data_IF_983058462066
#
_entry.id   IF_983058462066
#
_cell.length_a   1.000
_cell.length_b   1.000
_cell.length_c   1.000
_cell.angle_alpha   90.00
_cell.angle_beta   90.00
_cell.angle_gamma   90.00
#
_symmetry.space_group_name_H-M   'P 1'
#
loop_
_entity.id
_entity.type
_entity.pdbx_description
1 polymer ?
#
# COMPACT_ATOMS: atom_id res chain seq x y z
N UNK A 1 -13.76 -12.20 14.52
CA UNK A 1 -13.43 -11.08 13.81
C UNK A 1 -11.75 -11.02 14.35
N UNK A 2 -10.35 -11.64 13.75
CA UNK A 2 -8.92 -10.96 14.23
C UNK A 2 -9.00 -9.44 13.83
N UNK A 3 -8.81 -8.80 14.52
CA UNK A 3 -8.40 -7.08 14.55
C UNK A 3 -7.21 -7.08 13.30
N UNK A 4 -7.52 -5.82 12.26
CA UNK A 4 -6.05 -6.15 11.78
C UNK A 4 -5.35 -5.08 11.86
N UNK A 5 -3.89 -5.36 11.62
CA UNK A 5 -2.64 -4.27 12.32
C UNK A 5 -3.03 -3.21 12.15
N UNK A 6 -3.55 -2.23 11.11
CA UNK A 6 -3.78 -0.68 10.89
C UNK A 6 -5.24 -0.11 11.64
N UNK A 7 -5.72 -1.06 12.52
CA UNK A 7 -6.87 -0.70 13.24
C UNK A 7 -6.60 -0.57 14.66
N UNK A 8 -5.19 -0.81 15.21
CA UNK A 8 -4.61 -0.70 16.21
C UNK A 8 -3.85 0.90 15.86
N UNK A 9 -3.57 0.84 14.77
CA UNK A 9 -2.47 2.11 14.02
C UNK A 9 -3.29 2.77 14.49
N UNK A 10 -4.79 2.84 14.03
CA UNK A 10 -5.69 4.15 13.28
C UNK A 10 -6.19 4.81 15.10
N UNK A 11 -6.38 3.88 16.10
CA UNK A 11 -6.55 4.25 17.50
C UNK A 11 -5.27 5.40 17.79
N UNK A 12 -4.12 5.15 17.54
CA UNK A 12 -2.57 5.95 18.28
C UNK A 12 -2.50 7.06 16.78
N UNK A 13 -3.07 7.18 15.96
CA UNK A 13 -2.81 7.91 14.69
C UNK A 13 -4.10 8.98 14.79
N UNK A 14 -5.22 9.00 15.98
CA UNK A 14 -6.21 10.00 15.79
C UNK A 14 -7.32 9.80 14.30
N UNK A 15 -7.23 8.62 13.98
CA UNK A 15 -8.16 8.02 12.91
C UNK A 15 -7.57 8.36 11.46
N UNK A 16 -6.07 8.89 11.28
CA UNK A 16 -5.50 8.81 10.17
C UNK A 16 -5.75 8.18 8.96
N UNK A 17 -6.04 6.59 9.46
CA UNK A 17 -5.72 5.54 9.16
C UNK A 17 -7.12 4.95 9.46
N UNK A 18 -8.23 4.59 8.30
CA UNK A 18 -9.51 4.20 8.02
C UNK A 18 -9.26 2.58 7.23
N UNK A 19 -10.74 2.30 7.95
CA UNK A 19 -10.79 0.84 7.06
C UNK A 19 -11.60 1.16 5.69
N UNK A 20 -10.93 0.79 4.51
CA UNK A 20 -12.17 1.14 3.65
C UNK A 20 -13.74 -0.16 3.54
N UNK A 21 -14.66 0.41 2.60
CA UNK A 21 -15.68 -0.53 2.40
C UNK A 21 -15.47 -1.91 1.72
N UNK A 22 -13.88 -2.15 1.24
CA UNK A 22 -14.09 -3.04 0.87
C UNK A 22 -12.77 -3.73 1.51
N UNK A 23 -12.69 -2.89 2.97
CA UNK A 23 -12.22 -3.87 4.11
C UNK A 23 -10.27 -3.79 3.41
N UNK A 24 -10.09 -2.46 2.87
CA UNK A 24 -8.63 -2.08 2.53
C UNK A 24 -8.39 -0.90 3.53
N UNK A 25 -6.72 -1.10 3.48
CA UNK A 25 -6.62 0.39 4.51
C UNK A 25 -6.42 1.72 4.12
N UNK A 26 -7.36 2.59 4.47
CA UNK A 26 -7.25 3.84 3.91
C UNK A 26 -6.17 4.65 4.52
N UNK A 27 -4.84 5.13 3.83
CA UNK A 27 -3.85 5.72 4.87
C UNK A 27 -4.16 7.38 4.15
N UNK A 28 -4.66 8.21 4.54
CA UNK A 28 -4.82 9.91 4.61
C UNK A 28 -5.57 10.01 2.96
N UNK A 29 -6.15 9.14 2.77
CA UNK A 29 -6.40 8.92 0.59
C UNK A 29 -5.94 7.80 0.10
N UNK A 30 -4.54 7.08 0.55
CA UNK A 30 -3.71 6.19 -0.01
C UNK A 30 -4.73 5.09 0.28
N UNK A 31 -4.80 4.13 -0.66
CA UNK A 31 -5.38 2.74 -0.13
C UNK A 31 -4.79 1.45 -0.12
N UNK A 32 -4.06 1.22 0.02
CA UNK A 32 -3.51 -0.36 0.31
C UNK A 32 -4.61 -1.66 0.73
N UNK A 33 -3.97 -2.33 0.50
CA UNK A 33 -4.46 -3.74 0.67
C UNK A 33 -3.81 -4.20 2.11
N UNK A 34 -4.66 -5.28 2.99
CA UNK A 34 -3.33 -5.72 4.26
C UNK A 34 -2.33 -6.22 3.46
N UNK A 35 -2.05 -7.01 2.84
CA UNK A 35 -0.64 -7.34 2.55
C UNK A 35 0.06 -6.65 2.27
N UNK A 36 -0.22 -5.67 1.69
CA UNK A 36 1.04 -4.44 0.89
C UNK A 36 0.91 -3.28 2.11
N UNK A 37 0.00 -2.98 2.85
CA UNK A 37 0.21 -2.38 4.47
C UNK A 37 1.18 -2.82 5.19
N UNK A 38 0.96 -4.26 5.34
CA UNK A 38 1.98 -4.94 6.41
C UNK A 38 3.13 -5.33 5.60
N UNK A 39 3.57 -4.78 4.39
CA UNK A 39 4.65 -4.60 3.54
C UNK A 39 5.59 -3.40 3.74
N UNK A 40 4.46 -2.52 3.33
CA UNK A 40 4.60 -0.76 3.87
C UNK A 40 5.29 -0.72 5.39
N UNK A 41 4.65 -0.88 6.06
CA UNK A 41 5.02 -0.65 7.95
C UNK A 41 5.84 -1.34 8.40
N UNK A 42 6.86 -2.57 7.30
CA UNK A 42 7.91 -3.09 7.71
C UNK A 42 8.99 -2.03 7.54
N UNK A 43 9.17 -1.04 6.77
CA UNK A 43 10.35 -0.16 5.69
C UNK A 43 10.02 1.24 6.70
N UNK A 44 8.38 1.26 7.07
CA UNK A 44 7.94 3.07 6.77
C UNK A 44 7.25 3.03 8.57
N UNK A 45 7.34 3.64 9.50
CA UNK A 45 6.53 3.23 10.75
C UNK A 45 5.19 3.75 10.12
N UNK A 46 4.20 3.76 11.22
CA UNK A 46 2.86 4.07 10.44
C UNK A 46 2.95 5.79 10.28
N UNK A 47 3.19 6.93 11.28
CA UNK A 47 3.46 7.92 11.14
C UNK A 47 4.13 8.42 9.92
N UNK A 48 5.47 7.49 8.98
CA UNK A 48 6.08 7.75 8.17
C UNK A 48 5.32 7.71 7.27
N UNK A 49 4.21 6.93 6.84
CA UNK A 49 3.62 6.46 5.83
C UNK A 49 2.19 7.57 5.69
N UNK A 50 1.79 7.78 6.69
CA UNK A 50 0.97 9.07 6.43
C UNK A 50 1.31 10.49 6.20
N UNK A 51 2.48 10.74 6.56
CA UNK A 51 3.21 11.82 6.39
C UNK A 51 3.83 11.75 5.14
N UNK A 52 4.30 10.84 4.74
CA UNK A 52 4.43 10.44 2.53
C UNK A 52 3.58 10.70 2.01
N UNK A 53 2.09 10.51 2.33
CA UNK A 53 0.90 10.54 1.67
C UNK A 53 0.46 12.26 1.95
N UNK A 54 0.33 12.42 3.36
CA UNK A 54 0.47 14.15 3.42
C UNK A 54 1.18 14.96 2.64
N UNK A 55 2.35 14.93 2.30
CA UNK A 55 3.29 15.92 1.87
C UNK A 55 3.32 15.48 0.05
N UNK A 56 3.33 14.43 -0.35
CA UNK A 56 3.35 13.69 -1.40
C UNK A 56 2.14 14.03 -2.11
N UNK A 57 0.80 13.47 -1.73
CA UNK A 57 -0.54 13.20 -2.03
C UNK A 57 -0.48 11.70 -2.66
N UNK A 58 -1.85 10.99 -2.41
CA UNK A 58 -1.96 9.58 -2.69
C UNK A 58 -1.11 9.09 -3.83
N UNK A 59 -1.29 9.76 -4.96
CA UNK A 59 -1.02 9.13 -6.44
C UNK A 59 0.75 9.13 -6.54
N UNK A 60 1.10 10.17 -6.14
CA UNK A 60 2.34 10.08 -5.43
C UNK A 60 3.32 9.52 -4.98
N UNK A 61 2.90 9.13 -3.68
CA UNK A 61 2.89 8.32 -2.62
C UNK A 61 3.16 6.59 -2.96
N UNK A 62 1.69 6.63 -3.76
CA UNK A 62 2.05 5.22 -4.10
C UNK A 62 3.16 5.02 -5.39
N UNK A 63 3.27 5.87 -5.88
CA UNK A 63 4.52 5.96 -7.17
C UNK A 63 5.62 5.19 -6.30
N UNK A 64 5.94 6.36 -5.35
CA UNK A 64 7.54 6.43 -4.40
C UNK A 64 7.06 5.23 -3.70
N UNK A 65 6.36 4.50 -3.35
CA UNK A 65 6.57 2.94 -2.75
C UNK A 65 6.31 2.13 -3.26
N UNK A 66 5.87 1.81 -4.66
CA UNK A 66 6.28 0.96 -5.81
C UNK A 66 7.44 0.96 -6.25
N UNK A 67 8.27 2.09 -6.34
CA UNK A 67 9.51 2.26 -6.19
C UNK A 67 10.67 1.86 -5.51
N UNK A 68 10.35 2.21 -4.69
CA UNK A 68 11.09 1.53 -3.06
C UNK A 68 10.87 0.27 -3.27
N UNK A 69 9.93 -0.45 -3.27
CA UNK A 69 9.92 -2.01 -3.28
C UNK A 69 10.11 -2.61 -4.79
N UNK A 70 10.91 -2.38 -5.33
CA UNK A 70 10.81 -2.23 -6.68
C UNK A 70 12.31 -2.31 -6.90
N UNK A 71 13.05 -2.09 -6.03
CA UNK A 71 14.61 -1.93 -5.51
C UNK A 71 14.92 -3.49 -5.59
N UNK A 72 16.27 -4.18 -6.27
CA UNK A 72 16.86 -5.27 -6.23
C UNK A 72 17.44 -5.61 -4.23
N UNK A 73 17.15 -4.58 -3.43
CA UNK A 73 17.61 -4.46 -2.18
C UNK A 73 16.27 -4.98 -1.54
N UNK A 74 15.25 -4.11 -1.74
CA UNK A 74 13.59 -4.35 -1.21
C UNK A 74 13.40 -5.44 -1.45
N UNK A 75 13.70 -6.20 -3.01
CA UNK A 75 12.87 -7.53 -3.44
C UNK A 75 13.67 -8.41 -2.65
N UNK A 76 15.19 -8.75 -2.79
CA UNK A 76 15.56 -9.75 -1.85
C UNK A 76 15.20 -9.42 -0.38
N UNK A 77 15.25 -8.34 0.76
CA UNK A 77 14.26 -8.16 1.78
C UNK A 77 13.29 -8.51 1.89
N UNK A 78 12.35 -8.33 1.12
CA UNK A 78 10.83 -9.22 0.86
C UNK A 78 10.46 -10.32 0.22
N UNK A 79 11.38 -11.18 -0.17
CA UNK A 79 11.60 -12.54 -0.51
C UNK A 79 11.12 -12.61 -2.07
N UNK A 80 11.51 -11.62 -3.03
CA UNK A 80 10.80 -10.87 -4.04
C UNK A 80 9.15 -10.54 -4.37
N UNK A 81 8.48 -10.04 -3.24
CA UNK A 81 7.43 -9.60 -3.32
C UNK A 81 7.56 -8.11 -3.33
N UNK A 82 6.96 -7.43 -4.18
CA UNK A 82 7.26 -5.66 -4.73
C UNK A 82 5.97 -5.43 -4.56
N UNK A 83 5.30 -3.96 -4.37
CA UNK A 83 4.06 -3.55 -4.77
C UNK A 83 3.75 -2.43 -5.92
N UNK A 84 2.51 -2.18 -6.62
CA UNK A 84 1.94 -2.44 -7.79
C UNK A 84 0.98 -1.15 -7.63
N UNK A 85 0.83 -0.70 -8.49
CA UNK A 85 -0.88 0.13 -8.32
C UNK A 85 -1.87 -0.63 -9.08
N UNK A 86 -2.92 -0.98 -8.54
CA UNK A 86 -4.04 -1.63 -9.26
C UNK A 86 -4.87 -0.45 -9.12
N UNK A 87 -6.15 -0.57 -10.28
CA UNK A 87 -7.42 0.52 -10.28
C UNK A 87 -8.16 -0.33 -9.29
N UNK A 88 -8.53 0.11 -8.32
CA UNK A 88 -9.98 -0.55 -7.29
C UNK A 88 -11.42 -0.33 -8.00
N UNK A 89 -12.71 -0.53 -7.50
CA UNK A 89 -14.09 -1.04 -8.43
C UNK A 89 -14.77 0.42 -8.69
N UNK A 90 -14.18 1.44 -8.05
CA UNK A 90 -14.86 2.68 -7.90
C UNK A 90 -13.45 3.36 -8.60
N UNK A 91 -12.70 3.27 -9.53
CA UNK A 91 -11.50 3.91 -9.74
C UNK A 91 -10.39 4.76 -9.30
N UNK A 92 -10.63 4.29 -7.48
CA UNK A 92 -9.47 4.38 -6.44
C UNK A 92 -8.17 3.99 -7.00
N UNK A 93 -6.95 4.31 -6.74
CA UNK A 93 -5.72 3.55 -7.00
C UNK A 93 -5.87 3.01 -6.10
N UNK A 94 -5.57 1.27 -5.67
CA UNK A 94 -5.08 0.75 -5.06
C UNK A 94 -3.61 0.39 -5.18
N UNK A 95 -3.18 -0.16 -3.62
CA UNK A 95 -1.24 -0.56 -3.90
C UNK A 95 -1.82 -1.88 -3.18
N UNK A 96 -1.13 -2.92 -3.76
CA UNK A 96 -1.30 -4.23 -3.64
C UNK A 96 -0.08 -4.71 -3.73
N UNK A 97 -0.01 -5.75 -3.12
CA UNK A 97 1.41 -6.55 -2.99
C UNK A 97 1.31 -7.47 -4.44
N UNK A 98 2.61 -8.01 -5.19
CA UNK A 98 2.35 -8.43 -6.63
C UNK A 98 2.02 -9.82 -6.99
N UNK A 99 1.92 -10.19 -5.41
CA UNK A 99 1.46 -12.05 -5.08
C UNK A 99 -0.33 -12.27 -5.08
N UNK A 100 -0.66 -10.83 -5.12
CA UNK A 100 -2.15 -10.62 -4.53
C UNK A 100 -2.91 -10.41 -6.17
N UNK A 101 -1.87 -10.44 -7.09
CA UNK A 101 -2.77 -9.73 -8.02
C UNK A 101 -2.14 -10.95 -9.38
N UNK A 102 -2.99 -11.53 -10.04
CA UNK A 102 -2.59 -12.47 -11.12
C UNK A 102 -1.78 -12.26 -12.25
N UNK A 103 -0.73 -13.09 -12.72
CA UNK A 103 -0.27 -12.99 -13.39
C UNK A 103 -0.51 -12.18 -15.12
N UNK A 104 -1.76 -12.61 -15.42
CA UNK A 104 -1.93 -12.08 -16.51
C UNK A 104 -2.75 -10.23 -16.15
N UNK A 105 -2.46 -10.10 -15.12
CA UNK A 105 -2.64 -8.24 -14.70
C UNK A 105 -1.54 -7.12 -14.39
N UNK A 106 -0.45 -8.03 -14.54
CA UNK A 106 1.03 -7.63 -14.13
C UNK A 106 1.42 -7.15 -15.14
N UNK A 107 1.36 -7.46 -16.68
CA UNK A 107 2.31 -7.54 -17.85
C UNK A 107 2.10 -5.48 -17.86
N UNK A 108 3.62 -5.13 -18.10
CA UNK A 108 3.85 -3.87 -18.86
C UNK A 108 2.58 -3.69 -19.75
N UNK A 109 2.59 -2.33 -20.16
CA UNK A 109 1.93 -1.16 -21.44
C UNK A 109 2.72 -2.25 -22.34
N UNK A 110 1.98 -2.47 -23.70
CA UNK A 110 2.80 -3.27 -24.53
C UNK A 110 2.08 -1.66 -25.55
N UNK A 111 3.88 -0.81 -25.84
CA UNK A 111 3.26 0.15 -26.60
C UNK A 111 3.42 -0.79 -27.92
#
# INVERSE_FOLDING_TARGET
MAKRIWELHSHLLGGAIRTTVMGDADVAGLVLSERAYLLAVRDFRPRQLIDLVREAGPAAAATELVAHYGTDEALNASGGRSLIVCRGSDYTPVVRRSDEVPALATAPPRF
#
